data_IF_976859055925
#
_entry.id   IF_976859055925
#
_cell.length_a   1.000
_cell.length_b   1.000
_cell.length_c   1.000
_cell.angle_alpha   90.00
_cell.angle_beta   90.00
_cell.angle_gamma   90.00
#
_symmetry.space_group_name_H-M   'P 1'
#
loop_
_entity.id
_entity.type
_entity.pdbx_description
1 polymer ?
#
# COMPACT_ATOMS: atom_id res chain seq x y z
N UNK A 1 -20.87 14.12 -24.09
CA UNK A 1 -20.17 15.36 -24.17
C UNK A 1 -20.95 16.26 -23.24
N UNK A 2 -22.08 16.54 -23.26
CA UNK A 2 -22.15 17.51 -22.08
C UNK A 2 -22.66 17.21 -20.57
N UNK A 3 -22.59 16.07 -20.26
CA UNK A 3 -22.12 15.33 -18.71
C UNK A 3 -21.07 15.24 -18.41
N UNK A 4 -19.93 15.52 -19.17
CA UNK A 4 -18.33 15.97 -18.55
C UNK A 4 -18.49 17.37 -18.41
N UNK A 5 -18.46 18.46 -19.37
CA UNK A 5 -18.63 19.84 -19.39
C UNK A 5 -19.36 20.37 -18.51
N UNK A 6 -20.34 19.78 -17.66
CA UNK A 6 -21.09 20.32 -16.53
C UNK A 6 -20.48 19.69 -15.05
N UNK A 7 -19.66 18.44 -15.50
CA UNK A 7 -18.69 18.43 -14.23
C UNK A 7 -17.86 19.45 -13.91
N UNK A 8 -17.06 19.71 -15.22
CA UNK A 8 -16.28 20.63 -14.92
C UNK A 8 -16.49 21.54 -13.70
N UNK A 9 -17.27 22.76 -14.47
CA UNK A 9 -18.06 23.87 -13.59
C UNK A 9 -18.88 23.33 -12.70
N UNK A 10 -19.48 22.43 -12.63
CA UNK A 10 -19.92 22.61 -11.11
C UNK A 10 -19.65 21.50 -10.07
N UNK A 11 -18.29 20.94 -9.62
CA UNK A 11 -18.62 19.58 -9.38
C UNK A 11 -18.87 19.53 -7.91
N UNK A 12 -19.97 20.65 -7.45
CA UNK A 12 -21.11 20.16 -5.88
C UNK A 12 -22.44 19.71 -6.61
N UNK A 13 -22.74 19.94 -8.17
CA UNK A 13 -23.79 19.71 -8.66
C UNK A 13 -24.02 18.22 -9.64
N UNK A 14 -23.15 17.25 -8.67
CA UNK A 14 -23.11 16.06 -9.44
C UNK A 14 -24.63 15.51 -9.10
N UNK A 15 -24.97 14.89 -10.24
CA UNK A 15 -26.71 14.42 -10.04
C UNK A 15 -26.03 12.84 -9.53
N UNK A 16 -26.28 12.67 -8.30
CA UNK A 16 -26.40 11.46 -7.51
C UNK A 16 -26.82 10.24 -8.55
N UNK A 17 -25.97 9.25 -8.93
CA UNK A 17 -27.17 8.35 -9.68
C UNK A 17 -27.63 7.12 -8.56
N UNK A 18 -28.47 7.41 -8.63
CA UNK A 18 -29.26 6.39 -7.21
C UNK A 18 -29.51 4.99 -8.17
N UNK A 19 -29.52 4.39 -7.29
CA UNK A 19 -30.12 2.64 -8.05
C UNK A 19 -31.32 2.21 -8.67
N UNK A 20 -32.48 3.52 -8.53
CA UNK A 20 -33.69 3.28 -9.05
C UNK A 20 -33.70 3.89 -10.07
N UNK A 21 -32.63 4.73 -10.52
CA UNK A 21 -32.86 5.39 -11.91
C UNK A 21 -31.97 4.96 -13.53
N UNK A 22 -31.45 3.81 -13.07
CA UNK A 22 -30.26 3.07 -13.64
C UNK A 22 -29.53 2.03 -13.35
N UNK A 23 -30.23 0.76 -13.46
CA UNK A 23 -29.95 -0.67 -13.13
C UNK A 23 -27.90 -0.77 -14.10
N UNK A 24 -28.48 0.27 -15.26
CA UNK A 24 -26.51 0.04 -16.05
C UNK A 24 -26.62 1.20 -16.00
N UNK A 25 -26.12 2.31 -14.82
CA UNK A 25 -25.69 3.53 -15.28
C UNK A 25 -23.71 3.11 -15.77
N UNK A 26 -23.46 3.44 -16.96
CA UNK A 26 -22.59 3.11 -17.87
C UNK A 26 -21.11 3.57 -17.14
N UNK A 27 -20.64 3.33 -15.85
CA UNK A 27 -19.77 3.11 -15.22
C UNK A 27 -18.65 2.46 -15.64
N UNK A 28 -17.76 2.69 -16.22
CA UNK A 28 -16.23 2.17 -16.90
C UNK A 28 -16.09 0.89 -15.60
N UNK A 29 -15.96 -0.33 -16.05
CA UNK A 29 -15.77 -1.23 -14.94
C UNK A 29 -14.45 -1.12 -14.35
N UNK A 30 -13.34 -0.07 -14.87
CA UNK A 30 -12.30 -0.13 -13.66
C UNK A 30 -12.71 1.39 -12.79
N UNK A 31 -13.71 2.15 -13.06
CA UNK A 31 -14.21 3.12 -12.08
C UNK A 31 -14.69 2.39 -10.48
N UNK A 32 -15.62 1.65 -11.33
CA UNK A 32 -16.10 0.59 -10.29
C UNK A 32 -15.36 0.14 -9.27
N UNK A 33 -14.11 -0.56 -9.74
CA UNK A 33 -12.64 -1.45 -9.47
C UNK A 33 -12.12 -0.45 -8.70
N UNK A 34 -11.73 0.94 -8.62
CA UNK A 34 -11.37 1.64 -7.97
C UNK A 34 -12.00 1.94 -6.89
N UNK A 35 -13.28 2.47 -6.96
CA UNK A 35 -14.22 2.83 -5.88
C UNK A 35 -13.96 1.66 -4.96
N UNK A 36 -14.48 0.56 -4.99
CA UNK A 36 -14.56 -0.63 -4.37
C UNK A 36 -13.17 -0.82 -3.47
N UNK A 37 -11.67 -0.82 -4.29
CA UNK A 37 -10.74 -0.47 -3.74
C UNK A 37 -10.45 0.19 -2.80
N UNK A 38 -10.76 1.51 -3.02
CA UNK A 38 -10.37 3.05 -2.23
C UNK A 38 -11.72 2.60 -0.67
N UNK A 39 -12.64 1.99 -0.86
CA UNK A 39 -13.51 1.61 -0.17
C UNK A 39 -12.83 0.50 0.86
N UNK A 40 -12.28 -0.27 0.09
CA UNK A 40 -11.87 -1.46 1.46
C UNK A 40 -10.50 -0.91 2.00
N UNK A 41 -9.80 -0.37 1.30
CA UNK A 41 -8.19 0.64 1.93
C UNK A 41 -8.78 1.17 3.03
N UNK A 42 -10.02 1.68 3.10
CA UNK A 42 -10.07 2.59 4.59
C UNK A 42 -9.57 4.47 4.35
N UNK A 43 -9.07 4.36 3.17
CA UNK A 43 -8.06 5.70 2.81
C UNK A 43 -9.40 6.75 3.62
N UNK A 44 -10.27 6.59 2.84
CA UNK A 44 -11.66 7.83 2.36
C UNK A 44 -12.70 7.10 3.17
N UNK A 45 -13.89 8.33 3.87
CA UNK A 45 -15.22 7.49 4.04
C UNK A 45 -16.16 7.02 2.82
N UNK A 46 -16.56 5.93 3.34
CA UNK A 46 -18.09 5.77 2.09
C UNK A 46 -18.64 6.98 1.37
N UNK A 47 -19.09 7.83 2.55
CA UNK A 47 -19.71 9.46 2.05
C UNK A 47 -18.85 9.89 0.81
N UNK A 48 -17.39 10.12 1.16
CA UNK A 48 -16.54 10.89 0.48
C UNK A 48 -16.12 10.39 -0.65
N UNK A 49 -16.32 8.85 -0.90
CA UNK A 49 -15.81 7.86 -1.95
C UNK A 49 -17.24 8.10 -2.86
N UNK A 50 -18.46 8.07 -2.47
CA UNK A 50 -19.68 8.21 -3.37
C UNK A 50 -20.09 9.70 -3.92
N UNK A 51 -19.50 10.40 -3.14
CA UNK A 51 -19.63 11.93 -3.72
C UNK A 51 -18.80 12.12 -4.88
N UNK A 52 -17.19 11.72 -4.85
CA UNK A 52 -16.15 11.80 -5.79
C UNK A 52 -16.25 11.39 -6.85
N UNK A 53 -17.22 10.14 -6.96
CA UNK A 53 -17.63 9.34 -7.97
C UNK A 53 -19.01 9.99 -8.60
N UNK A 54 -19.98 10.54 -7.50
CA UNK A 54 -21.46 10.95 -7.95
C UNK A 54 -22.66 9.74 -8.11
N UNK A 55 -22.39 8.49 -6.90
CA UNK A 55 -22.65 7.84 -7.05
C UNK A 55 -23.54 7.38 -5.39
N UNK A 56 -24.80 7.07 -5.21
CA UNK A 56 -25.53 6.97 -3.53
C UNK A 56 -24.01 5.78 -2.70
N UNK A 57 -24.31 6.16 -1.51
CA UNK A 57 -23.78 4.87 -0.85
C UNK A 57 -24.59 3.66 -0.81
N UNK A 58 -25.42 3.64 -1.49
CA UNK A 58 -26.21 2.48 -1.98
C UNK A 58 -25.44 1.41 -2.60
N UNK A 59 -25.76 1.87 -3.86
CA UNK A 59 -24.59 1.60 -4.49
C UNK A 59 -23.42 1.35 -4.47
N UNK A 60 -22.44 1.95 -3.88
CA UNK A 60 -20.95 1.36 -3.67
C UNK A 60 -20.80 0.23 -2.67
N UNK A 61 -22.31 0.32 -2.08
CA UNK A 61 -21.70 -1.24 -1.03
C UNK A 61 -22.50 -2.15 -1.97
N UNK A 62 -23.46 -1.69 -3.07
CA UNK A 62 -23.71 -2.74 -3.63
C UNK A 62 -22.33 -3.43 -4.90
N UNK A 63 -21.63 -2.53 -5.60
CA UNK A 63 -20.64 -2.30 -6.20
C UNK A 63 -19.61 -3.59 -5.04
N UNK A 64 -19.56 -3.03 -3.93
CA UNK A 64 -18.86 -4.24 -2.78
C UNK A 64 -19.20 -5.37 -2.71
N UNK A 65 -20.24 -5.96 -2.63
CA UNK A 65 -21.02 -6.81 -2.34
C UNK A 65 -20.72 -7.50 -4.06
N UNK A 66 -20.65 -7.07 -4.78
CA UNK A 66 -20.74 -7.40 -6.40
C UNK A 66 -19.26 -8.39 -6.44
N UNK A 67 -17.96 -7.43 -5.81
CA UNK A 67 -17.05 -7.80 -6.31
C UNK A 67 -16.10 -8.69 -5.34
N UNK A 68 -16.77 -8.29 -3.98
CA UNK A 68 -15.74 -8.79 -3.02
C UNK A 68 -16.70 -9.61 -2.10
N UNK A 69 -18.11 -9.45 -2.37
CA UNK A 69 -19.04 -10.08 -1.43
C UNK A 69 -18.97 -9.90 0.28
N UNK A 70 -20.19 -9.96 0.78
CA UNK A 70 -20.59 -9.18 2.15
C UNK A 70 -19.52 -10.33 3.16
N UNK A 71 -19.39 -11.36 3.50
CA UNK A 71 -18.83 -12.38 3.80
C UNK A 71 -16.96 -11.70 4.15
N UNK A 72 -16.59 -12.04 2.63
CA UNK A 72 -15.07 -11.46 2.79
C UNK A 72 -15.02 -10.26 3.14
N UNK A 73 -15.67 -9.04 2.78
CA UNK A 73 -15.81 -7.91 2.78
C UNK A 73 -15.34 -8.10 4.96
N UNK A 74 -16.52 -8.69 5.81
CA UNK A 74 -16.24 -8.68 6.91
C UNK A 74 -14.99 -9.52 7.54
N UNK A 75 -14.25 -10.41 7.06
CA UNK A 75 -13.46 -11.12 7.56
C UNK A 75 -12.26 -10.34 7.31
N UNK A 76 -12.19 -9.43 6.05
CA UNK A 76 -11.20 -8.08 6.30
C UNK A 76 -11.02 -6.93 7.17
N UNK A 77 -12.49 -6.66 7.27
CA UNK A 77 -12.82 -5.46 8.25
C UNK A 77 -12.48 -5.71 9.70
N UNK A 78 -12.71 -7.27 10.30
CA UNK A 78 -12.41 -8.14 11.40
C UNK A 78 -10.35 -7.91 11.66
N UNK A 79 -10.19 -7.96 10.46
CA UNK A 79 -8.44 -8.56 10.36
C UNK A 79 -7.60 -7.22 10.61
N UNK A 80 -8.21 -6.30 9.99
CA UNK A 80 -7.59 -4.98 9.95
C UNK A 80 -7.63 -3.50 10.44
N UNK A 81 -7.80 -4.50 11.97
CA UNK A 81 -8.40 -2.87 12.69
C UNK A 81 -7.55 -2.69 14.05
N UNK A 82 -6.96 -3.79 14.53
CA UNK A 82 -5.24 -3.77 15.26
C UNK A 82 -4.06 -4.76 14.55
N UNK A 83 -4.02 -5.56 14.24
CA UNK A 83 -3.54 -6.87 13.99
C UNK A 83 -2.66 -6.78 13.00
N UNK A 84 -2.72 -6.29 11.69
CA UNK A 84 -1.83 -6.39 10.75
C UNK A 84 -1.10 -4.80 11.36
N UNK A 85 -1.56 -4.17 11.29
CA UNK A 85 -0.22 -3.05 11.69
C UNK A 85 0.58 -3.35 12.89
N UNK A 86 0.29 -3.85 13.93
CA UNK A 86 1.00 -4.58 15.25
C UNK A 86 2.18 -5.56 14.55
N UNK A 87 1.41 -6.69 13.52
CA UNK A 87 2.65 -7.14 12.63
C UNK A 87 3.73 -6.74 12.02
N UNK A 88 2.74 -5.86 11.15
CA UNK A 88 3.79 -4.79 10.27
C UNK A 88 4.87 -3.94 11.15
N UNK A 89 4.51 -4.20 12.00
CA UNK A 89 5.36 -2.59 12.59
C UNK A 89 6.39 -3.63 13.68
N UNK A 90 5.96 -5.03 14.49
CA UNK A 90 6.97 -6.08 14.47
C UNK A 90 7.98 -6.61 13.31
N UNK A 91 7.60 -6.93 12.27
CA UNK A 91 8.43 -6.93 10.94
C UNK A 91 9.32 -6.09 10.96
N UNK A 92 8.94 -4.67 11.08
CA UNK A 92 9.69 -3.82 10.70
C UNK A 92 11.07 -3.84 12.16
N UNK A 93 10.92 -4.03 13.10
CA UNK A 93 11.16 -3.95 14.60
C UNK A 93 12.57 -5.07 13.85
N UNK A 94 11.80 -6.41 13.48
CA UNK A 94 13.30 -7.58 13.20
C UNK A 94 13.92 -6.94 11.75
N UNK A 95 13.49 -6.34 11.08
CA UNK A 95 14.61 -6.02 10.11
C UNK A 95 15.05 -5.20 10.06
N UNK A 96 14.69 -3.98 10.82
CA UNK A 96 15.80 -3.38 11.94
C UNK A 96 17.13 -4.17 12.98
N UNK A 97 16.15 -4.74 13.34
CA UNK A 97 17.68 -5.67 14.41
C UNK A 97 18.42 -6.37 13.47
N UNK A 98 18.17 -7.01 12.20
CA UNK A 98 18.76 -7.98 11.40
C UNK A 98 19.68 -7.34 10.67
N UNK A 99 19.23 -6.06 10.42
CA UNK A 99 20.29 -4.98 9.87
C UNK A 99 21.06 -4.38 10.66
N UNK A 100 20.66 -4.39 11.71
CA UNK A 100 22.32 -3.95 13.12
C UNK A 100 23.43 -5.07 12.94
N UNK A 101 22.81 -6.07 13.04
CA UNK A 101 23.55 -7.38 13.44
C UNK A 101 24.32 -7.59 11.72
N UNK A 102 23.70 -7.47 11.02
CA UNK A 102 24.63 -7.79 9.79
C UNK A 102 25.92 -6.53 9.87
N UNK A 103 25.66 -5.01 10.02
CA UNK A 103 26.96 -4.22 9.77
C UNK A 103 27.53 -4.61 11.17
N UNK A 104 27.13 -5.01 12.29
CA UNK A 104 28.42 -5.43 13.63
C UNK A 104 29.04 -6.70 12.70
N UNK A 105 28.44 -8.09 12.06
CA UNK A 105 29.36 -8.98 11.67
C UNK A 105 30.41 -8.33 10.36
N UNK A 106 29.51 -6.84 9.23
CA UNK A 106 30.32 -6.96 8.35
C UNK A 106 31.37 -5.84 8.91
N UNK A 107 31.50 -5.29 10.56
CA UNK A 107 32.96 -4.32 11.07
C UNK A 107 33.51 -5.44 11.60
N UNK A 108 33.03 -6.57 12.03
CA UNK A 108 33.92 -7.99 12.84
C UNK A 108 35.14 -8.18 11.29
N UNK A 109 34.15 -8.78 10.27
CA UNK A 109 34.86 -9.41 8.70
C UNK A 109 36.25 -7.90 8.56
N UNK A 110 35.71 -6.48 8.89
CA UNK A 110 36.99 -5.72 7.91
C UNK A 110 38.03 -5.27 8.88
N UNK A 111 37.58 -5.57 10.22
CA UNK A 111 38.80 -5.65 11.42
C UNK A 111 39.40 -7.37 11.08
N UNK A 112 38.97 -8.15 10.72
CA UNK A 112 39.77 -9.93 10.59
C UNK A 112 40.78 -9.59 9.29
N UNK A 113 40.01 -8.76 8.39
CA UNK A 113 40.96 -8.66 6.86
C UNK A 113 41.78 -7.85 7.24
N UNK A 114 41.60 -6.45 8.08
CA UNK A 114 42.85 -5.63 8.22
C UNK A 114 44.00 -6.21 8.69
N UNK A 115 43.64 -7.06 10.05
CA UNK A 115 44.74 -7.65 10.52
C UNK A 115 45.70 -8.88 10.19
N UNK A 116 44.70 -9.41 8.71
CA UNK A 116 45.64 -10.29 8.04
C UNK A 116 46.71 -9.50 6.89
N UNK A 117 46.02 -8.47 6.53
CA UNK A 117 47.28 -7.20 5.66
C UNK A 117 47.96 -6.83 6.45
N UNK A 118 47.72 -6.51 8.03
CA UNK A 118 49.01 -6.19 8.97
C UNK A 118 49.99 -7.14 8.46
N UNK A 119 49.26 -8.58 9.36
CA UNK A 119 50.46 -9.86 8.80
C UNK A 119 51.00 -10.25 7.93
N UNK A 120 49.83 -10.19 6.73
CA UNK A 120 51.17 -10.06 4.99
C UNK A 120 52.12 -9.10 4.84
N UNK A 121 51.86 -7.68 5.14
CA UNK A 121 52.79 -6.67 5.39
C UNK A 121 53.80 -6.77 6.03
N UNK A 122 53.75 -7.47 7.51
CA UNK A 122 54.80 -7.53 8.31
C UNK A 122 55.72 -8.91 8.15
N UNK A 123 55.34 -10.02 7.09
CA UNK A 123 55.95 -11.28 6.75
C UNK A 123 56.39 -10.98 5.41
N UNK A 124 56.48 -9.98 4.56
CA UNK A 124 56.71 -9.80 3.40
C UNK A 124 57.71 -8.95 3.52
N UNK A 125 59.01 -9.54 2.81
CA UNK A 125 60.31 -9.19 3.55
C UNK A 125 61.01 -7.77 2.21
N UNK A 126 61.14 -6.79 3.08
CA UNK A 126 61.40 -5.46 2.01
C UNK A 126 62.36 -6.08 0.52
N UNK A 127 61.74 -6.32 -0.15
CA UNK A 127 62.04 -6.67 -1.73
C UNK A 127 63.35 -7.01 -1.72
N UNK A 128 63.51 -8.22 -2.44
CA UNK A 128 64.62 -8.33 -3.69
C UNK A 128 64.80 -6.99 -4.60
N UNK A 129 65.23 -5.93 -4.12
CA UNK A 129 66.29 -4.93 -4.50
C UNK A 129 67.83 -5.68 -4.96
N UNK A 130 68.05 -6.19 -5.76
CA UNK A 130 69.84 -6.21 -6.32
C UNK A 130 69.74 -6.52 -7.50
#
# INVERSE_FOLDING_TARGET
>A
MLARWVNERYPGRRRIFTSKTSPVAPFEPEVKRQAVMAFCTRQISASEISRRIGVSRAVLYKWKDEIIGNSAYQTMRKHNEPSLEAERDALREEVARLNQEIRRRQMELDILKKAEEIIKNLWSPPFLLH
#
